data_IF_816738798092
#
_entry.id   IF_816738798092
#
_cell.length_a   1.000
_cell.length_b   1.000
_cell.length_c   1.000
_cell.angle_alpha   90.00
_cell.angle_beta   90.00
_cell.angle_gamma   90.00
#
_symmetry.space_group_name_H-M   'P 1'
#
loop_
_entity.id
_entity.type
_entity.pdbx_description
1 polymer ?
#
# COMPACT_ATOMS: atom_id res chain seq x y z
N UNK A 1 16.24 7.28 21.92
CA UNK A 1 17.25 6.35 21.71
C UNK A 1 16.77 5.12 21.62
N UNK A 2 17.75 4.48 20.21
CA UNK A 2 17.90 3.52 19.45
C UNK A 2 16.71 2.54 19.37
N UNK A 3 16.46 2.62 17.85
CA UNK A 3 15.48 1.99 16.97
C UNK A 3 16.26 2.23 15.69
N UNK A 4 17.14 0.74 15.22
CA UNK A 4 17.58 0.76 13.61
C UNK A 4 18.01 1.40 13.14
N UNK A 5 19.00 1.62 12.83
CA UNK A 5 19.91 1.83 11.39
C UNK A 5 19.46 0.01 10.92
N UNK A 6 18.59 0.13 10.61
CA UNK A 6 18.03 -1.18 9.10
C UNK A 6 19.22 -0.71 7.88
N UNK A 7 19.98 -1.36 7.58
CA UNK A 7 20.65 -1.14 6.06
C UNK A 7 19.53 -0.84 4.96
N UNK A 8 19.21 0.15 5.31
CA UNK A 8 18.10 0.65 4.13
C UNK A 8 18.72 0.23 2.63
N UNK A 9 18.67 -1.10 2.20
CA UNK A 9 18.65 -1.21 0.78
C UNK A 9 18.22 -0.26 -0.47
N UNK A 10 16.76 0.46 -0.40
CA UNK A 10 15.87 0.94 -0.58
C UNK A 10 15.85 2.20 0.29
N UNK A 11 16.07 3.47 -0.30
CA UNK A 11 15.72 4.90 0.50
C UNK A 11 13.83 4.98 0.67
N UNK A 12 13.36 5.27 1.59
CA UNK A 12 12.23 5.60 2.11
C UNK A 12 11.48 3.77 2.58
N UNK A 13 12.15 2.83 2.16
CA UNK A 13 11.56 1.49 2.55
C UNK A 13 12.30 0.70 3.74
N UNK A 14 11.53 0.93 4.60
CA UNK A 14 12.34 0.15 5.95
C UNK A 14 11.60 -1.00 5.69
N UNK A 15 12.19 -2.24 6.27
CA UNK A 15 12.18 -3.42 6.72
C UNK A 15 12.38 -3.68 7.77
N UNK A 16 10.82 -3.65 8.59
CA UNK A 16 10.66 -3.58 9.75
C UNK A 16 10.81 -5.34 10.62
N UNK A 17 11.73 -5.31 11.71
CA UNK A 17 11.94 -6.57 11.85
C UNK A 17 12.21 -8.01 11.27
N UNK A 18 12.84 -7.38 10.16
CA UNK A 18 12.90 -8.51 8.92
C UNK A 18 11.80 -9.10 8.41
N UNK A 19 10.83 -8.44 7.28
CA UNK A 19 9.82 -9.02 6.64
C UNK A 19 10.67 -9.70 5.30
N UNK A 20 11.53 -9.45 5.10
CA UNK A 20 13.05 -9.94 4.51
C UNK A 20 13.77 -9.93 5.28
N UNK A 21 15.12 -11.33 4.74
CA UNK A 21 15.97 -11.53 5.55
C UNK A 21 16.78 -10.39 4.83
N UNK A 22 17.57 -9.21 5.50
CA UNK A 22 18.51 -8.36 5.44
C UNK A 22 19.50 -8.54 3.74
N UNK A 23 20.03 -9.64 3.99
CA UNK A 23 20.87 -10.06 2.78
C UNK A 23 19.94 -10.41 1.09
N UNK A 24 19.25 -10.67 1.98
CA UNK A 24 17.48 -10.95 0.69
C UNK A 24 17.37 -9.81 -0.02
N UNK A 25 17.16 -8.93 0.61
CA UNK A 25 16.30 -7.78 0.30
C UNK A 25 17.47 -6.86 -0.28
N UNK A 26 18.76 -6.62 -0.34
CA UNK A 26 19.95 -5.84 -0.61
C UNK A 26 20.39 -6.69 -1.85
N UNK A 27 20.59 -8.10 -2.16
CA UNK A 27 21.64 -8.51 -3.06
C UNK A 27 20.60 -9.41 -4.06
N UNK A 28 19.53 -9.78 -3.30
CA UNK A 28 18.66 -11.14 -4.37
C UNK A 28 17.59 -10.43 -5.12
N UNK A 29 17.04 -9.67 -4.11
CA UNK A 29 15.60 -9.09 -4.79
C UNK A 29 15.50 -8.23 -5.74
N UNK A 30 16.12 -7.29 -6.13
CA UNK A 30 16.55 -7.11 -7.77
C UNK A 30 16.54 -8.09 -9.17
N UNK A 31 16.76 -8.37 -8.98
CA UNK A 31 17.10 -9.71 -9.45
C UNK A 31 15.85 -10.70 -9.68
N UNK A 32 14.94 -11.05 -8.61
CA UNK A 32 14.04 -11.60 -9.21
C UNK A 32 12.93 -10.78 -9.23
N UNK A 33 12.71 -9.52 -9.81
CA UNK A 33 11.84 -8.82 -9.72
C UNK A 33 11.85 -8.38 -11.41
N UNK A 34 13.22 -8.86 -11.93
CA UNK A 34 13.87 -8.21 -13.15
C UNK A 34 12.70 -8.50 -14.38
N UNK A 35 12.46 -9.80 -14.15
CA UNK A 35 11.12 -9.99 -15.57
C UNK A 35 10.38 -9.16 -15.14
N UNK A 36 9.74 -9.40 -14.34
CA UNK A 36 8.32 -8.27 -13.93
C UNK A 36 8.67 -6.74 -14.20
N UNK A 37 10.00 -6.12 -14.30
CA UNK A 37 10.00 -4.80 -14.79
C UNK A 37 10.18 -4.82 -15.95
N UNK A 38 10.77 -5.71 -16.91
CA UNK A 38 11.26 -5.97 -18.17
C UNK A 38 9.31 -6.22 -18.88
N UNK A 39 8.72 -6.75 -18.23
CA UNK A 39 7.22 -7.02 -18.97
C UNK A 39 6.13 -5.71 -18.85
N UNK A 40 6.97 -4.80 -17.81
CA UNK A 40 6.31 -3.48 -17.56
C UNK A 40 6.57 -2.62 -19.09
N UNK A 41 7.80 -2.53 -19.02
CA UNK A 41 8.79 -1.45 -20.06
C UNK A 41 8.12 -2.43 -21.40
N UNK A 42 8.13 -3.74 -21.87
CA UNK A 42 7.64 -4.27 -23.15
C UNK A 42 5.99 -3.68 -23.13
N UNK A 43 5.40 -3.60 -22.29
CA UNK A 43 3.99 -3.09 -22.84
C UNK A 43 3.70 -1.81 -22.98
N UNK A 44 4.49 -0.95 -22.40
CA UNK A 44 4.34 0.23 -22.22
C UNK A 44 5.32 0.46 -23.39
N UNK A 45 6.12 0.17 -23.76
CA UNK A 45 6.60 0.63 -25.39
C UNK A 45 5.38 -0.32 -26.72
N UNK A 46 5.00 -1.49 -26.36
CA UNK A 46 3.64 -1.80 -27.02
C UNK A 46 2.47 -0.56 -27.56
N UNK A 47 2.42 -0.46 -26.28
CA UNK A 47 1.19 1.07 -26.15
C UNK A 47 1.90 1.93 -27.01
N UNK A 48 3.20 2.40 -26.89
CA UNK A 48 3.62 3.71 -27.20
C UNK A 48 3.21 3.60 -29.17
N UNK A 49 3.81 2.42 -29.32
CA UNK A 49 3.89 1.66 -31.05
C UNK A 49 2.07 1.34 -31.42
N UNK A 50 1.40 1.38 -30.66
CA UNK A 50 -0.11 1.32 -31.08
C UNK A 50 -0.94 2.61 -31.35
N UNK A 51 -0.28 3.74 -29.89
CA UNK A 51 -0.58 5.30 -30.36
C UNK A 51 -0.06 5.67 -31.76
N UNK A 52 1.04 5.53 -31.77
CA UNK A 52 1.92 5.81 -33.17
C UNK A 52 1.31 5.44 -34.44
N UNK A 53 0.56 3.90 -34.89
CA UNK A 53 -0.14 3.57 -35.68
C UNK A 53 -1.44 4.08 -35.94
N UNK A 54 -2.01 4.76 -35.04
CA UNK A 54 -3.43 5.47 -34.72
C UNK A 54 -4.31 4.60 -34.20
N UNK A 55 -3.87 3.03 -33.59
CA UNK A 55 -4.96 2.04 -33.33
C UNK A 55 -5.06 2.65 -32.14
N UNK A 56 -4.76 3.36 -31.17
CA UNK A 56 -4.95 3.31 -29.70
C UNK A 56 -5.14 5.44 -29.36
N UNK A 57 -5.49 5.86 -28.37
CA UNK A 57 -6.13 7.51 -28.37
C UNK A 57 -4.48 7.27 -27.42
N UNK A 58 -4.27 8.66 -27.90
CA UNK A 58 -3.09 9.28 -26.56
C UNK A 58 -3.05 9.23 -25.32
N UNK A 59 -4.32 9.59 -25.11
CA UNK A 59 -5.30 9.43 -23.91
C UNK A 59 -4.32 8.70 -22.96
N UNK A 60 -4.90 7.29 -23.49
CA UNK A 60 -4.11 6.11 -22.83
C UNK A 60 -2.93 5.71 -22.70
N UNK A 61 -1.84 6.78 -23.19
CA UNK A 61 -0.22 6.95 -22.92
C UNK A 61 0.12 7.04 -21.32
N UNK A 62 -0.58 8.01 -20.67
CA UNK A 62 -0.58 7.80 -19.17
C UNK A 62 -0.79 6.88 -18.31
N UNK A 63 -2.02 6.02 -18.95
CA UNK A 63 -1.96 5.06 -18.05
C UNK A 63 -1.25 3.71 -18.58
N UNK A 64 -0.60 3.61 -19.56
CA UNK A 64 0.14 2.23 -19.98
C UNK A 64 2.02 2.43 -19.49
N UNK A 65 2.01 3.88 -19.19
CA UNK A 65 2.75 3.68 -18.39
C UNK A 65 3.64 2.75 -17.50
N UNK A 66 4.85 2.13 -17.17
CA UNK A 66 5.27 1.13 -16.34
C UNK A 66 5.13 1.65 -14.85
N UNK A 67 4.17 1.31 -13.68
CA UNK A 67 3.85 1.74 -12.75
C UNK A 67 4.91 2.42 -11.83
N UNK A 68 6.20 2.00 -11.98
CA UNK A 68 7.55 2.60 -11.57
C UNK A 68 7.68 4.19 -11.73
N UNK A 69 7.27 4.05 -13.35
CA UNK A 69 7.04 5.53 -13.70
C UNK A 69 6.15 6.19 -13.70
N UNK A 70 5.25 6.11 -13.83
CA UNK A 70 3.54 6.25 -13.31
C UNK A 70 3.91 7.04 -11.68
N UNK A 71 4.40 6.38 -10.61
CA UNK A 71 4.78 6.89 -9.53
C UNK A 71 5.37 8.11 -9.30
N UNK A 72 6.96 7.64 -9.89
CA UNK A 72 8.05 9.00 -10.46
C UNK A 72 7.12 10.34 -10.30
N UNK A 73 6.06 10.17 -11.26
CA UNK A 73 5.42 11.64 -11.98
C UNK A 73 4.54 11.93 -11.09
N UNK A 74 4.33 11.50 -9.81
CA UNK A 74 3.36 12.02 -9.09
C UNK A 74 4.11 12.79 -8.10
N UNK A 75 5.50 12.73 -7.61
CA UNK A 75 6.21 13.76 -6.34
C UNK A 75 5.73 15.07 -6.75
N UNK A 76 5.58 15.98 -7.60
CA UNK A 76 5.32 17.31 -7.89
C UNK A 76 3.93 17.52 -7.13
N UNK A 77 2.45 16.48 -7.74
CA UNK A 77 1.06 16.86 -7.14
C UNK A 77 0.86 16.33 -5.42
N UNK A 78 1.45 15.16 -5.44
CA UNK A 78 1.79 14.69 -4.04
C UNK A 78 2.53 15.65 -3.00
N UNK A 79 3.39 16.32 -3.40
CA UNK A 79 3.91 17.77 -1.86
C UNK A 79 3.00 18.86 -2.38
N UNK A 80 2.49 18.86 -3.29
CA UNK A 80 1.47 20.15 -3.45
C UNK A 80 0.57 19.68 -2.61
N UNK A 81 -0.34 18.98 -2.73
CA UNK A 81 -1.34 18.40 -1.89
C UNK A 81 -1.03 18.57 0.02
N UNK A 82 -0.08 17.67 -0.38
CA UNK A 82 1.12 17.89 1.35
C UNK A 82 1.02 19.18 1.87
N UNK A 83 0.89 20.39 1.35
CA UNK A 83 1.82 21.52 1.31
C UNK A 83 0.41 22.09 1.73
N UNK A 84 -1.11 21.86 1.38
CA UNK A 84 -2.25 22.68 1.64
C UNK A 84 -3.33 21.77 2.80
N UNK A 85 -2.81 21.30 3.79
CA UNK A 85 -3.35 21.05 5.05
C UNK A 85 -4.30 21.96 6.48
N UNK A 86 -3.37 22.99 5.60
CA UNK A 86 -3.88 24.45 6.64
C UNK A 86 -5.54 25.60 6.49
N UNK A 87 -6.05 24.83 5.83
CA UNK A 87 -7.92 25.05 5.22
C UNK A 87 -8.85 24.08 5.60
N UNK A 88 -8.03 22.84 6.10
CA UNK A 88 -9.49 21.61 6.99
C UNK A 88 -9.80 21.72 8.10
N UNK A 89 -10.98 22.28 7.86
CA UNK A 89 -11.26 22.60 9.13
C UNK A 89 -12.36 21.16 10.01
N UNK A 90 -12.79 20.58 9.51
CA UNK A 90 -13.44 19.30 10.05
C UNK A 90 -12.82 18.17 9.56
N UNK A 91 -12.40 16.79 10.60
CA UNK A 91 -12.17 15.66 10.31
C UNK A 91 -13.03 14.93 9.15
N UNK A 92 -13.82 15.15 9.18
CA UNK A 92 -14.85 14.67 7.25
C UNK A 92 -13.91 15.29 6.05
N UNK A 93 -13.31 16.49 6.26
CA UNK A 93 -13.08 17.15 5.31
C UNK A 93 -11.35 16.71 5.29
N UNK A 94 -10.83 16.55 5.94
CA UNK A 94 -9.29 15.80 6.42
C UNK A 94 -9.38 14.48 5.77
N UNK A 95 -10.66 13.95 6.16
CA UNK A 95 -10.64 12.24 5.69
C UNK A 95 -10.72 12.31 4.06
N UNK A 96 -11.19 12.92 3.40
CA UNK A 96 -11.38 13.82 2.02
C UNK A 96 -10.20 13.53 1.43
N UNK A 97 -9.70 14.67 1.94
CA UNK A 97 -8.04 15.10 1.82
C UNK A 97 -7.12 14.18 1.98
N UNK A 98 -7.00 13.43 2.79
CA UNK A 98 -5.97 12.18 2.87
C UNK A 98 -7.09 10.80 1.51
N UNK A 99 -8.30 10.32 1.56
CA UNK A 99 -8.36 10.13 0.18
C UNK A 99 -7.47 10.82 -1.06
N UNK A 100 -7.86 11.60 -0.89
CA UNK A 100 -7.34 12.69 -2.35
C UNK A 100 -6.30 12.55 -1.98
N UNK A 101 -5.36 12.80 -1.41
CA UNK A 101 -3.76 12.66 -1.47
C UNK A 101 -3.56 10.92 -2.16
N UNK A 102 -4.20 10.02 -1.32
CA UNK A 102 -3.76 8.95 -1.92
C UNK A 102 -3.83 8.52 -3.39
N UNK A 103 -5.54 8.92 -3.68
CA UNK A 103 -6.01 7.99 -5.04
C UNK A 103 -4.77 8.28 -5.90
N UNK A 104 -3.92 9.13 -6.30
CA UNK A 104 -2.78 8.87 -7.51
C UNK A 104 -1.82 8.05 -7.39
N UNK A 105 -1.64 7.34 -6.36
CA UNK A 105 -0.45 6.73 -5.81
C UNK A 105 -1.26 4.84 -5.97
N UNK A 106 -2.49 4.94 -5.35
CA UNK A 106 -3.13 3.78 -5.24
C UNK A 106 -3.53 3.19 -6.85
N UNK A 107 -4.04 4.38 -7.91
CA UNK A 107 -4.34 3.78 -9.34
C UNK A 107 -3.05 3.82 -10.50
N UNK A 108 -1.84 4.20 -10.01
CA UNK A 108 -0.68 4.32 -10.47
C UNK A 108 0.13 2.88 -9.75
N UNK A 109 -0.72 2.03 -9.20
CA UNK A 109 -0.36 0.43 -8.32
C UNK A 109 -1.16 -0.32 -8.98
N UNK A 110 -2.06 0.44 -9.82
CA UNK A 110 -3.97 -0.78 -10.40
C UNK A 110 -4.84 -0.43 -9.14
N UNK A 111 -4.72 0.11 -7.76
CA UNK A 111 -5.91 -0.09 -7.42
C UNK A 111 -7.26 1.07 -7.61
N UNK A 112 -8.16 0.70 -7.33
CA UNK A 112 -9.63 1.90 -7.53
C UNK A 112 -10.46 1.75 -6.30
N UNK A 113 -10.06 3.47 -5.46
CA UNK A 113 -10.75 3.50 -3.88
C UNK A 113 -12.18 3.17 -4.47
N UNK A 114 -12.79 2.55 -3.58
CA UNK A 114 -14.03 2.69 -3.23
C UNK A 114 -14.80 1.91 -1.82
N UNK A 115 -14.51 3.33 -1.33
CA UNK A 115 -15.06 3.06 0.36
C UNK A 115 -16.14 2.14 0.59
N UNK A 116 -16.02 1.80 1.62
CA UNK A 116 -16.94 0.46 2.44
C UNK A 116 -17.03 0.04 3.41
N UNK A 117 -17.81 -0.25 4.30
CA UNK A 117 -17.25 -1.22 5.38
C UNK A 117 -17.23 -2.81 5.66
N UNK A 118 -15.74 -3.40 6.11
CA UNK A 118 -15.67 -5.01 5.55
C UNK A 118 -15.96 -5.30 7.39
N UNK A 119 -17.03 -6.70 7.53
CA UNK A 119 -17.00 -7.37 8.59
C UNK A 119 -16.62 -9.05 8.66
N UNK A 120 -15.15 -9.12 8.98
CA UNK A 120 -14.62 -10.16 8.82
C UNK A 120 -14.69 -11.02 10.20
N UNK A 121 -15.10 -10.02 11.19
CA UNK A 121 -14.95 -10.84 12.26
C UNK A 121 -16.73 -10.13 12.48
N UNK A 122 -17.34 -10.51 13.96
CA UNK A 122 -18.65 -10.19 14.25
C UNK A 122 -18.59 -8.95 14.74
N UNK A 123 -19.67 -7.89 14.54
CA UNK A 123 -19.66 -6.75 15.35
C UNK A 123 -18.93 -5.67 15.20
N UNK A 124 -17.54 -6.01 14.56
CA UNK A 124 -16.16 -5.23 13.83
C UNK A 124 -16.05 -4.70 12.73
N UNK A 125 -17.30 -3.85 11.77
CA UNK A 125 -17.54 -3.39 10.57
C UNK A 125 -16.02 -2.30 10.34
N UNK A 126 -14.44 -2.80 9.77
CA UNK A 126 -14.04 -2.09 9.31
C UNK A 126 -13.78 -1.11 8.33
N UNK A 127 -13.99 0.20 8.65
CA UNK A 127 -13.86 0.84 7.14
C UNK A 127 -12.41 0.91 6.35
N UNK A 128 -12.74 0.08 5.07
CA UNK A 128 -11.89 0.03 4.09
C UNK A 128 -11.98 0.77 2.70
N UNK A 129 -10.51 1.40 1.77
CA UNK A 129 -10.53 1.82 0.51
C UNK A 129 -10.78 0.76 -0.51
N UNK A 130 -10.69 -0.80 -0.18
CA UNK A 130 -10.95 -1.63 -1.50
C UNK A 130 -10.58 -3.10 -0.90
N UNK A 131 -11.01 -4.17 -1.23
CA UNK A 131 -10.89 -5.61 -1.34
C UNK A 131 -10.42 -6.13 -2.81
N UNK A 132 -9.93 -7.32 -2.71
CA UNK A 132 -9.15 -8.04 -4.37
C UNK A 132 -9.19 -9.22 -3.52
N UNK A 133 -9.24 -10.47 -4.56
CA UNK A 133 -9.43 -11.59 -4.35
C UNK A 133 -10.22 -12.39 -5.14
N UNK A 134 -9.91 -13.38 -5.22
CA UNK A 134 -11.05 -14.35 -5.89
C UNK A 134 -12.63 -14.17 -5.67
N UNK A 135 -13.24 -14.38 -7.07
CA UNK A 135 -14.45 -14.22 -6.92
C UNK A 135 -15.14 -15.44 -5.86
N UNK A 136 -16.30 -14.86 -4.90
CA UNK A 136 -16.78 -15.69 -3.85
C UNK A 136 -15.97 -16.09 -3.04
N UNK A 137 -14.37 -15.62 -2.74
CA UNK A 137 -13.64 -16.19 -1.43
C UNK A 137 -13.72 -14.94 -0.98
N UNK A 138 -12.58 -15.07 0.24
CA UNK A 138 -12.37 -14.32 1.46
C UNK A 138 -11.52 -13.21 0.25
N UNK A 139 -11.40 -12.28 0.98
CA UNK A 139 -10.24 -11.11 0.17
C UNK A 139 -9.13 -11.48 0.66
N UNK A 140 -8.10 -11.49 -0.30
CA UNK A 140 -6.61 -11.89 -0.69
C UNK A 140 -6.04 -10.34 -0.06
N UNK A 141 -6.19 -9.33 -0.81
CA UNK A 141 -5.87 -8.25 -0.02
C UNK A 141 -6.52 -7.06 0.03
N UNK A 142 -6.48 -6.14 1.00
CA UNK A 142 -7.26 -4.77 1.94
C UNK A 142 -6.25 -4.01 1.22
N UNK A 143 -6.94 -3.01 1.32
CA UNK A 143 -6.40 -1.46 0.99
C UNK A 143 -6.99 -0.72 2.58
N UNK A 144 -6.24 -0.09 3.20
CA UNK A 144 -7.28 -0.07 4.89
C UNK A 144 -6.52 1.62 5.14
N UNK A 145 -7.54 2.80 5.39
CA UNK A 145 -7.27 4.01 5.54
C UNK A 145 -6.57 4.33 7.00
N UNK A 146 -5.24 3.91 7.22
CA UNK A 146 -5.00 4.29 8.74
C UNK A 146 -5.10 5.73 9.18
N UNK A 147 -5.73 6.36 9.12
CA UNK A 147 -5.58 8.28 9.34
C UNK A 147 -6.45 8.51 10.27
N UNK A 148 -6.19 9.39 11.63
CA UNK A 148 -6.78 9.74 12.70
C UNK A 148 -6.78 11.30 12.69
N UNK A 149 -7.49 12.39 11.99
CA UNK A 149 -7.48 13.84 11.69
C UNK A 149 -6.90 14.54 13.18
N UNK A 150 -5.80 15.30 13.54
CA UNK A 150 -5.24 15.85 14.00
C UNK A 150 -4.08 15.07 14.36
N UNK A 151 -3.74 14.09 14.21
CA UNK A 151 -2.24 13.09 14.49
C UNK A 151 -1.32 12.78 13.31
N UNK A 152 -1.50 13.32 12.40
CA UNK A 152 -0.54 13.44 11.07
C UNK A 152 0.91 12.96 11.64
N UNK A 153 1.41 13.66 12.95
CA UNK A 153 2.83 13.20 13.29
C UNK A 153 3.02 12.37 13.98
N UNK A 154 1.76 11.29 14.22
CA UNK A 154 1.73 9.81 14.98
C UNK A 154 2.37 8.44 14.11
N UNK A 155 2.66 7.41 14.41
CA UNK A 155 2.41 6.15 13.71
C UNK A 155 1.32 6.05 13.31
N UNK A 156 0.96 5.43 12.14
CA UNK A 156 -0.30 5.19 11.51
C UNK A 156 -1.17 4.00 12.37
N UNK A 157 -0.51 2.46 12.95
CA UNK A 157 -0.41 2.09 13.85
C UNK A 157 -1.16 2.79 14.99
N UNK A 158 -0.88 3.76 15.37
CA UNK A 158 -1.10 4.05 17.09
C UNK A 158 -2.43 4.96 16.95
N UNK A 159 -3.05 5.53 15.16
CA UNK A 159 -4.40 6.26 15.17
C UNK A 159 -5.19 5.40 15.58
N UNK A 160 -6.56 5.88 16.01
CA UNK A 160 -7.98 5.31 16.02
C UNK A 160 -8.54 5.46 15.24
N UNK A 161 -9.64 4.72 14.94
CA UNK A 161 -11.11 5.03 14.28
C UNK A 161 -11.87 6.13 14.85
N UNK A 162 -12.53 7.62 14.04
CA UNK A 162 -13.00 8.59 14.91
C UNK A 162 -14.94 8.34 14.47
N UNK A 163 -15.41 9.09 14.87
CA UNK A 163 -16.68 9.36 13.94
C UNK A 163 -16.75 9.29 12.99
N UNK A 164 -15.59 10.60 12.55
CA UNK A 164 -15.60 10.66 10.91
C UNK A 164 -16.11 9.46 9.77
N UNK A 165 -14.89 8.91 10.40
CA UNK A 165 -15.03 7.20 9.66
C UNK A 165 -16.32 6.40 9.47
N UNK A 166 -17.50 6.79 9.75
CA UNK A 166 -18.29 6.27 10.48
C UNK A 166 -19.46 7.71 9.43
N UNK A 167 -19.52 8.13 9.10
CA UNK A 167 -19.78 9.41 8.26
C UNK A 167 -21.08 10.08 9.43
N UNK A 168 -20.09 10.31 10.43
CA UNK A 168 -20.65 10.82 11.95
C UNK A 168 -21.78 10.14 12.75
N UNK A 169 -21.52 9.18 12.78
CA UNK A 169 -22.03 8.14 13.46
C UNK A 169 -20.97 7.51 14.66
N UNK A 170 -21.97 7.16 15.96
CA UNK A 170 -20.87 6.44 16.90
C UNK A 170 -20.18 5.13 16.40
N UNK A 171 -18.95 5.54 17.01
CA UNK A 171 -18.00 4.37 16.27
C UNK A 171 -18.36 2.99 17.11
N UNK A 172 -18.63 1.70 16.37
CA UNK A 172 -18.96 0.25 17.12
C UNK A 172 -18.18 0.34 18.22
N UNK A 173 -18.84 -0.06 19.61
CA UNK A 173 -18.41 -0.06 20.76
C UNK A 173 -16.97 -1.01 20.73
N UNK A 174 -17.00 -2.48 19.96
CA UNK A 174 -15.61 -2.76 19.49
C UNK A 174 -14.53 -1.91 19.47
N UNK A 175 -14.59 -1.15 19.06
CA UNK A 175 -13.55 -0.23 18.47
C UNK A 175 -12.87 1.00 18.96
N UNK A 176 -13.40 1.14 20.75
CA UNK A 176 -13.62 2.61 21.10
C UNK A 176 -12.30 2.69 21.82
N UNK A 177 -11.61 1.87 21.78
CA UNK A 177 -9.96 1.75 22.30
C UNK A 177 -8.97 1.21 21.96
N UNK A 178 -9.71 0.81 20.49
CA UNK A 178 -8.89 0.20 19.96
C UNK A 178 -7.69 0.98 18.98
N UNK A 179 -6.39 0.77 18.77
CA UNK A 179 -5.87 1.21 17.94
C UNK A 179 -6.11 0.60 16.58
N UNK A 180 -5.10 0.96 15.39
CA UNK A 180 -4.67 0.06 14.17
C UNK A 180 -4.19 -1.20 14.36
N UNK A 181 -3.34 -1.11 15.28
CA UNK A 181 -2.58 -2.32 15.52
C UNK A 181 -3.22 -3.16 16.60
N UNK A 182 -4.41 -2.92 17.11
CA UNK A 182 -5.64 -3.89 17.86
C UNK A 182 -6.23 -3.89 16.46
N UNK A 183 -6.75 -3.28 15.99
CA UNK A 183 -8.02 -3.64 14.55
C UNK A 183 -7.69 -4.96 13.67
N UNK A 184 -6.11 -4.02 13.01
CA UNK A 184 -5.40 -5.37 12.53
C UNK A 184 -5.43 -6.81 12.72
N UNK A 185 -5.00 -6.87 14.17
CA UNK A 185 -4.81 -8.12 14.40
C UNK A 185 -6.12 -8.88 15.23
N UNK A 186 -7.02 -7.89 15.77
CA UNK A 186 -8.17 -8.55 16.27
C UNK A 186 -9.12 -8.89 14.64
N UNK A 187 -9.48 -7.51 14.47
CA UNK A 187 -10.67 -7.66 13.45
C UNK A 187 -10.47 -8.03 11.70
N UNK A 188 -9.03 -8.24 11.40
CA UNK A 188 -8.78 -8.54 10.02
C UNK A 188 -8.17 -9.98 10.17
N UNK A 189 -6.62 -9.90 10.39
CA UNK A 189 -5.96 -10.93 10.53
C UNK A 189 -5.99 -12.28 11.87
N UNK A 190 -7.35 -11.76 13.02
CA UNK A 190 -7.91 -12.72 13.73
C UNK A 190 -9.00 -13.39 13.27
N UNK A 191 -9.39 -12.64 12.08
CA UNK A 191 -10.78 -13.36 11.57
C UNK A 191 -10.86 -14.68 11.06
N UNK A 192 -11.49 -15.34 10.78
CA UNK A 192 -12.19 -16.77 10.61
C UNK A 192 -11.53 -16.90 9.00
N UNK A 193 -12.05 -15.96 8.24
CA UNK A 193 -10.99 -16.23 6.72
C UNK A 193 -10.39 -14.47 6.55
N UNK A 194 -9.25 -14.71 7.13
CA UNK A 194 -8.31 -13.54 7.06
C UNK A 194 -7.73 -12.72 5.78
N UNK A 195 -7.45 -12.01 5.42
CA UNK A 195 -6.47 -11.18 4.12
C UNK A 195 -5.19 -11.83 4.65
N UNK A 196 -4.78 -12.12 3.25
CA UNK A 196 -3.31 -12.63 3.26
C UNK A 196 -2.54 -11.02 3.72
N UNK A 197 -3.03 -9.95 2.73
CA UNK A 197 -2.16 -8.99 2.94
C UNK A 197 -3.05 -8.00 3.28
N UNK A 198 -2.41 -6.91 3.75
CA UNK A 198 -3.00 -5.35 3.95
C UNK A 198 -2.12 -4.05 3.70
N UNK A 199 -2.40 -3.58 2.95
CA UNK A 199 -1.70 -2.17 2.79
C UNK A 199 -2.23 -1.40 3.66
N UNK A 200 -1.51 -0.64 5.30
CA UNK A 200 -2.47 0.02 5.55
C UNK A 200 -1.88 1.72 4.98
N UNK A 201 -3.07 2.50 4.78
CA UNK A 201 -2.38 3.75 4.30
C UNK A 201 -2.61 4.63 5.52
N UNK A 202 -1.33 5.03 5.96
CA UNK A 202 -0.70 6.46 7.07
C UNK A 202 -0.87 7.82 6.41
N UNK A 203 -0.90 8.64 6.74
CA UNK A 203 -0.54 9.83 6.20
C UNK A 203 0.37 10.20 5.31
N UNK A 204 1.70 9.66 5.37
CA UNK A 204 2.83 10.31 4.65
C UNK A 204 3.19 8.77 4.45
N UNK A 205 2.90 7.58 4.80
CA UNK A 205 3.93 6.32 4.82
C UNK A 205 2.63 5.10 4.83
N UNK A 206 2.79 4.25 4.46
CA UNK A 206 2.36 3.29 3.93
C UNK A 206 2.60 2.12 4.56
N UNK A 207 2.01 1.13 4.88
CA UNK A 207 2.78 -0.43 5.54
C UNK A 207 2.41 -1.25 4.79
N UNK A 208 3.19 -2.33 4.25
CA UNK A 208 2.84 -3.65 3.30
C UNK A 208 2.77 -4.66 4.89
N UNK A 209 1.44 -5.54 5.00
CA UNK A 209 1.91 -6.13 6.11
C UNK A 209 1.30 -7.28 5.49
N UNK A 210 1.75 -8.83 6.25
CA UNK A 210 1.73 -9.83 5.90
C UNK A 210 1.19 -10.95 6.87
N UNK A 211 0.00 -11.31 7.15
CA UNK A 211 -0.50 -12.39 7.77
C UNK A 211 0.70 -13.07 8.58
N UNK A 212 1.32 -14.04 7.90
CA UNK A 212 2.19 -14.68 8.62
C UNK A 212 3.42 -14.25 9.15
N UNK A 213 3.64 -12.80 8.75
CA UNK A 213 4.84 -12.53 9.27
C UNK A 213 4.50 -11.21 10.36
N UNK A 214 3.09 -10.53 10.21
CA UNK A 214 2.42 -9.85 11.57
C UNK A 214 2.70 -10.46 13.13
N UNK A 215 2.52 -11.53 13.19
CA UNK A 215 2.35 -11.92 14.18
C UNK A 215 3.92 -11.32 15.48
N UNK A 216 4.69 -11.66 14.24
CA UNK A 216 6.35 -10.96 14.39
C UNK A 216 6.91 -9.84 14.58
N UNK A 217 5.76 -8.55 14.17
CA UNK A 217 5.55 -7.04 13.85
C UNK A 217 6.16 -6.96 12.85
N UNK A 218 6.59 -7.90 12.09
CA UNK A 218 7.70 -7.70 10.58
C UNK A 218 6.23 -7.41 9.31
N UNK A 219 6.95 -5.82 8.93
CA UNK A 219 6.04 -5.34 7.89
C UNK A 219 7.40 -4.43 6.77
N UNK A 220 6.52 -4.39 6.28
CA UNK A 220 7.52 -3.10 5.10
C UNK A 220 7.14 -1.73 5.29
N UNK A 221 7.74 -0.85 5.35
CA UNK A 221 7.21 0.48 5.73
C UNK A 221 8.01 1.62 4.32
N UNK A 222 7.07 2.03 3.76
CA UNK A 222 7.46 2.84 2.82
C UNK A 222 6.54 4.49 2.89
N UNK A 223 7.87 5.45 3.29
CA UNK A 223 7.85 6.60 3.49
C UNK A 223 7.90 7.04 2.25
N UNK A 224 6.70 7.86 1.93
CA UNK A 224 6.24 8.44 0.41
C UNK A 224 6.84 9.82 0.27
N UNK A 225 7.32 10.84 1.49
CA UNK A 225 8.05 11.64 1.37
C UNK A 225 9.45 11.32 0.79
N UNK A 226 10.15 10.40 1.31
CA UNK A 226 11.26 10.36 0.93
C UNK A 226 11.48 9.05 -0.42
N UNK A 227 10.64 8.54 -0.78
CA UNK A 227 10.63 7.53 -2.28
C UNK A 227 10.44 8.61 -3.21
N UNK A 228 8.94 9.81 -3.05
CA UNK A 228 8.80 10.81 -4.07
C UNK A 228 9.69 11.70 -4.06
N UNK A 229 10.35 12.31 -3.10
CA UNK A 229 11.80 13.14 -3.32
C UNK A 229 13.12 13.04 -3.76
N UNK A 230 13.46 11.90 -3.15
CA UNK A 230 14.86 11.37 -4.44
C UNK A 230 14.74 10.95 -5.21
N UNK A 231 12.77 10.39 -5.99
CA UNK A 231 12.96 9.95 -7.32
C UNK A 231 13.96 8.54 -7.58
N UNK A 232 14.81 7.47 -6.46
CA UNK A 232 15.89 6.79 -6.80
C UNK A 232 14.86 5.65 -7.71
N UNK A 233 15.62 5.62 -8.84
CA UNK A 233 14.79 4.18 -9.73
C UNK A 233 14.37 2.94 -9.51
N UNK A 234 15.33 2.43 -8.59
CA UNK A 234 15.23 1.31 -8.09
C UNK A 234 14.70 0.98 -7.13
N UNK A 235 14.42 2.15 -5.82
CA UNK A 235 13.60 2.30 -5.07
C UNK A 235 11.89 2.61 -5.36
N UNK A 236 12.18 2.54 -6.51
CA UNK A 236 10.45 3.07 -7.23
C UNK A 236 10.08 1.76 -8.24
N UNK A 237 11.06 1.04 -8.76
CA UNK A 237 10.66 -0.08 -9.06
C UNK A 237 10.64 -1.48 -7.87
N UNK A 238 11.62 -1.14 -6.77
CA UNK A 238 10.82 -2.35 -5.45
C UNK A 238 9.41 -1.67 -5.10
N UNK A 239 9.05 -0.52 -4.70
CA UNK A 239 7.70 -0.02 -4.48
C UNK A 239 7.15 -0.41 -5.57
N UNK A 240 7.09 -0.54 -6.25
CA UNK A 240 5.90 -0.92 -7.74
C UNK A 240 5.74 -2.60 -7.48
N UNK A 241 7.13 -3.47 -7.36
CA UNK A 241 7.01 -4.26 -7.25
C UNK A 241 6.36 -5.55 -6.11
N UNK A 242 6.18 -4.85 -4.60
CA UNK A 242 6.19 -4.76 -4.15
C UNK A 242 4.67 -4.57 -3.36
N UNK A 243 4.16 -3.47 -4.03
CA UNK A 243 2.36 -2.62 -3.61
C UNK A 243 1.95 -2.69 -4.78
N UNK A 244 2.06 -3.32 -6.50
CA UNK A 244 1.18 -3.44 -7.52
C UNK A 244 -0.01 -4.55 -7.23
N UNK A 245 -0.91 -4.27 -7.14
CA UNK A 245 -2.49 -4.53 -7.15
C UNK A 245 -2.17 -6.81 -8.03
N UNK A 246 -1.50 -6.32 -8.97
CA UNK A 246 -1.18 -7.63 -9.18
C UNK A 246 -0.06 -8.73 -9.16
N UNK A 247 0.36 -8.19 -7.93
CA UNK A 247 1.95 -8.59 -7.89
C UNK A 247 1.28 -9.21 -5.87
N UNK A 248 0.25 -8.48 -5.89
CA UNK A 248 -0.36 -8.89 -4.46
C UNK A 248 -1.74 -9.85 -4.51
N UNK A 249 -2.35 -9.42 -5.16
CA UNK A 249 -3.56 -10.08 -5.67
C UNK A 249 -3.97 -10.22 -7.33
N UNK A 250 -3.44 -11.17 -8.18
CA UNK A 250 -3.42 -11.64 -9.21
C UNK A 250 -4.58 -11.81 -9.52
N UNK A 251 -5.62 -12.54 -8.85
CA UNK A 251 -6.78 -13.15 -9.09
C UNK A 251 -6.58 -14.66 -8.84
N UNK A 252 -6.23 -15.17 -10.31
CA UNK A 252 -5.58 -16.40 -9.82
C UNK A 252 -4.14 -16.86 -9.93
N UNK A 253 -4.22 -17.91 -8.86
CA UNK A 253 -2.18 -18.30 -8.51
C UNK A 253 -1.61 -17.78 -7.23
N UNK A 254 -0.70 -17.97 -7.11
CA UNK A 254 0.10 -17.12 -6.02
C UNK A 254 0.72 -16.13 -6.62
N UNK A 255 0.71 -15.28 -5.41
CA UNK A 255 1.12 -13.60 -5.25
C UNK A 255 2.80 -13.90 -5.92
N UNK A 256 3.23 -12.60 -6.22
CA UNK A 256 4.60 -12.76 -6.67
C UNK A 256 5.17 -12.51 -5.57
N UNK A 257 4.61 -12.08 -3.66
CA UNK A 257 5.57 -11.86 -2.85
C UNK A 257 5.89 -13.68 -2.07
N UNK A 258 4.83 -14.48 -2.47
CA UNK A 258 4.57 -15.71 -2.36
C UNK A 258 5.77 -16.11 -2.85
N UNK A 259 6.08 -15.91 -3.80
CA UNK A 259 7.11 -16.33 -4.83
C UNK A 259 8.67 -16.07 -4.12
N UNK A 260 8.69 -14.71 -4.25
CA UNK A 260 9.83 -14.07 -3.52
C UNK A 260 10.36 -14.18 -1.45
N UNK A 261 9.34 -14.97 -1.44
CA UNK A 261 9.26 -15.75 0.32
C UNK A 261 10.04 -16.62 0.09
N UNK A 262 9.35 -17.80 -0.78
CA UNK A 262 10.22 -18.74 -1.26
C UNK A 262 11.76 -18.72 -1.75
N UNK A 263 11.70 -17.66 -2.26
CA UNK A 263 13.32 -17.48 -3.11
C UNK A 263 14.11 -16.84 -1.37
N UNK A 264 13.24 -15.76 -1.00
CA UNK A 264 14.15 -15.87 0.31
C UNK A 264 14.74 -16.57 1.30
N UNK A 265 13.86 -17.50 1.46
CA UNK A 265 13.93 -18.86 2.52
C UNK A 265 15.07 -19.47 1.71
N UNK A 266 15.25 -19.74 0.23
CA UNK A 266 16.16 -20.65 -0.49
C UNK A 266 17.78 -19.77 -0.35
N UNK A 267 17.26 -18.35 -0.06
CA UNK A 267 18.88 -17.70 0.00
C UNK A 267 19.40 -16.99 1.64
N UNK A 268 18.37 -17.81 2.38
CA UNK A 268 18.79 -17.23 4.03
C UNK A 268 19.27 -18.64 4.32
#
# INVERSE_FOLDING_TARGET
MSVAQTVQSFVGIANENEFYGHHYLAEVFKGDIRALIESWQAAEEAAAQAIAAGEAAEETRAESRAAHKRLAGLGGKWFAALANPTRLRGDAERLLAHQELHAPLLEALGYKIQPWQVELQGDMPVPIWAAFGEAHQAPQLLIVPAYQPGREDEDPLDHRLTVAHYGGQEIPPAFSKLSWLEILSEALFGSDQPPRYIILVGYREWLLLDRYKWPNNRALRFNWADILDRKDADTLKACAALLHKDCLAPGEGNSLLESLDENAHKHA
#
